data_IF_514023248622
#
_entry.id   IF_514023248622
#
_cell.length_a   1.000
_cell.length_b   1.000
_cell.length_c   1.000
_cell.angle_alpha   90.00
_cell.angle_beta   90.00
_cell.angle_gamma   90.00
#
_symmetry.space_group_name_H-M   'P 1'
#
loop_
_entity.id
_entity.type
_entity.pdbx_description
1 polymer ?
#
# COMPACT_ATOMS: atom_id res chain seq x y z
N UNK A 1 13.37 -12.40 -10.56
CA UNK A 1 14.84 -12.73 -11.39
C UNK A 1 15.35 -14.13 -11.95
N UNK A 2 15.37 -14.06 -13.02
CA UNK A 2 15.98 -15.43 -13.90
C UNK A 2 17.29 -15.87 -14.03
N UNK A 3 17.90 -16.97 -13.34
CA UNK A 3 19.49 -17.29 -14.12
C UNK A 3 19.05 -17.99 -14.96
N UNK A 4 19.33 -18.10 -15.96
CA UNK A 4 20.21 -19.43 -17.03
C UNK A 4 21.51 -19.11 -17.20
N UNK A 5 22.17 -20.57 -17.45
CA UNK A 5 23.45 -20.85 -18.07
C UNK A 5 22.95 -21.98 -18.76
N UNK A 6 23.50 -21.92 -20.47
CA UNK A 6 23.83 -23.00 -21.56
C UNK A 6 24.94 -23.49 -21.74
N UNK A 7 26.00 -23.48 -20.92
CA UNK A 7 27.43 -24.00 -21.09
C UNK A 7 27.82 -22.79 -21.60
N UNK A 8 27.60 -21.70 -22.24
CA UNK A 8 28.80 -20.61 -22.60
C UNK A 8 28.45 -18.94 -22.05
N UNK A 9 26.81 -19.06 -22.12
CA UNK A 9 26.06 -18.05 -22.07
C UNK A 9 25.28 -17.76 -20.47
N UNK A 10 25.96 -16.78 -19.93
CA UNK A 10 25.15 -16.54 -18.46
C UNK A 10 24.27 -15.40 -18.75
N UNK A 11 23.04 -15.83 -18.93
CA UNK A 11 21.53 -14.55 -18.90
C UNK A 11 21.01 -14.81 -17.83
N UNK A 12 21.05 -13.12 -17.22
CA UNK A 12 20.56 -12.92 -16.08
C UNK A 12 19.44 -12.31 -16.50
N UNK A 13 18.28 -12.72 -16.08
CA UNK A 13 16.82 -11.26 -15.95
C UNK A 13 16.90 -11.12 -15.01
N UNK A 14 16.89 -9.53 -14.80
CA UNK A 14 16.07 -8.81 -13.74
C UNK A 14 15.07 -8.55 -14.03
N UNK A 15 14.02 -8.79 -13.58
CA UNK A 15 12.53 -8.24 -13.04
C UNK A 15 12.49 -7.16 -13.40
N UNK A 16 10.74 -6.26 -13.15
CA UNK A 16 10.56 -4.72 -12.75
C UNK A 16 10.87 -4.88 -11.47
N UNK A 17 11.06 -3.52 -11.02
CA UNK A 17 11.34 -3.69 -9.39
C UNK A 17 9.98 -3.54 -9.67
N UNK A 18 9.87 -3.79 -7.89
CA UNK A 18 8.21 -4.03 -7.63
C UNK A 18 8.83 -1.98 -6.86
N UNK A 19 7.30 -1.27 -7.12
CA UNK A 19 7.25 0.39 -6.88
C UNK A 19 5.73 0.30 -6.06
N UNK A 20 6.59 1.44 -4.48
CA UNK A 20 5.50 1.51 -4.29
C UNK A 20 5.27 3.08 -4.05
N UNK A 21 4.38 3.59 -4.01
CA UNK A 21 3.84 5.08 -4.46
C UNK A 21 2.81 5.70 -2.93
N UNK A 22 3.38 6.97 -2.14
CA UNK A 22 3.43 6.72 -1.38
C UNK A 22 2.42 8.10 -1.36
N UNK A 23 1.06 8.71 -1.47
CA UNK A 23 0.27 10.08 -1.64
C UNK A 23 0.70 10.34 -0.03
N UNK A 24 1.30 11.43 -0.11
CA UNK A 24 1.53 12.55 1.08
C UNK A 24 2.75 12.48 1.61
N UNK A 25 3.66 13.34 2.36
CA UNK A 25 4.95 13.12 2.38
C UNK A 25 4.60 13.47 3.90
N UNK A 26 3.99 13.23 4.70
CA UNK A 26 4.07 13.49 6.56
C UNK A 26 4.58 12.32 6.97
N UNK A 27 4.46 12.43 8.37
CA UNK A 27 5.68 11.66 9.20
C UNK A 27 5.54 9.84 9.44
N UNK A 28 4.18 9.50 9.38
CA UNK A 28 3.78 8.18 8.80
C UNK A 28 4.34 7.18 7.17
N UNK A 29 4.25 8.45 6.22
CA UNK A 29 5.19 8.09 4.82
C UNK A 29 6.68 8.11 4.68
N UNK A 30 7.31 8.85 6.03
CA UNK A 30 8.65 8.38 6.60
C UNK A 30 8.72 7.33 6.72
N UNK A 31 8.34 6.46 7.85
CA UNK A 31 8.34 5.31 8.04
C UNK A 31 8.14 4.01 7.30
N UNK A 32 6.91 4.24 6.62
CA UNK A 32 6.41 3.88 5.00
C UNK A 32 8.13 3.22 4.45
N UNK A 33 8.04 4.61 4.12
CA UNK A 33 9.38 4.67 3.10
C UNK A 33 10.34 4.18 3.56
N UNK A 34 11.27 4.11 4.79
CA UNK A 34 12.30 3.45 4.87
C UNK A 34 11.87 2.24 4.85
N UNK A 35 11.00 1.75 5.47
CA UNK A 35 11.03 0.34 5.39
C UNK A 35 10.55 -0.19 4.24
N UNK A 36 9.66 0.40 3.56
CA UNK A 36 9.46 -0.40 2.24
C UNK A 36 11.15 -0.15 1.46
N UNK A 37 11.73 0.31 1.27
CA UNK A 37 13.22 0.52 0.81
C UNK A 37 14.16 -0.70 1.44
N UNK A 38 13.47 -1.06 2.41
CA UNK A 38 14.41 -2.37 3.15
C UNK A 38 13.51 -3.53 2.32
N UNK A 39 12.54 -3.75 2.12
CA UNK A 39 11.69 -4.46 1.30
C UNK A 39 12.12 -4.44 -0.15
N UNK A 40 13.10 -4.05 -0.86
CA UNK A 40 13.47 -3.40 -2.17
C UNK A 40 12.45 -2.95 -2.71
N UNK A 41 11.76 -2.12 -2.60
CA UNK A 41 10.41 -1.40 -3.10
C UNK A 41 11.21 0.26 -3.78
N UNK A 42 10.95 -0.05 -5.48
CA UNK A 42 11.20 1.54 -5.61
C UNK A 42 10.44 2.34 -5.23
N UNK A 43 10.39 3.73 -4.25
CA UNK A 43 9.89 4.44 -3.44
C UNK A 43 9.54 5.61 -4.06
N UNK A 44 8.18 6.03 -4.40
CA UNK A 44 7.89 7.39 -4.89
C UNK A 44 6.87 8.08 -4.44
N UNK A 45 6.81 9.23 -3.79
CA UNK A 45 6.31 10.27 -2.71
C UNK A 45 5.85 11.11 -3.37
N UNK A 46 4.28 11.25 -3.48
CA UNK A 46 4.02 12.38 -3.70
C UNK A 46 3.39 13.35 -2.74
N UNK A 47 3.45 14.77 -2.92
CA UNK A 47 2.65 15.78 -2.01
C UNK A 47 3.07 17.36 -2.64
N UNK A 48 1.91 17.75 -3.22
CA UNK A 48 2.00 18.69 -3.93
C UNK A 48 2.21 19.83 -2.59
N UNK A 49 1.42 20.16 -1.28
CA UNK A 49 1.67 20.67 -0.61
C UNK A 49 3.50 20.91 -0.12
N UNK A 50 3.54 22.31 -0.25
CA UNK A 50 4.80 22.56 0.19
C UNK A 50 5.69 22.40 1.44
N UNK A 51 4.47 22.57 2.76
CA UNK A 51 4.39 22.56 4.16
C UNK A 51 5.08 21.15 4.13
N UNK A 52 5.19 20.44 3.47
CA UNK A 52 5.44 18.64 3.82
C UNK A 52 6.20 18.09 2.80
N UNK A 53 6.33 18.57 1.73
CA UNK A 53 6.82 18.38 0.84
C UNK A 53 8.70 18.70 0.65
N UNK A 54 8.50 20.06 1.54
CA UNK A 54 10.26 21.11 1.84
C UNK A 54 10.31 20.44 2.87
N UNK A 55 9.81 19.81 3.74
CA UNK A 55 10.36 18.47 4.88
C UNK A 55 10.92 17.42 4.32
N UNK A 56 10.57 16.99 3.22
CA UNK A 56 10.93 15.35 3.10
C UNK A 56 12.68 15.53 2.87
N UNK A 57 13.07 14.15 3.89
CA UNK A 57 14.41 14.12 3.90
C UNK A 57 14.65 12.33 3.93
N UNK A 58 13.96 11.78 3.29
CA UNK A 58 13.99 10.39 3.09
C UNK A 58 15.17 9.57 2.19
N UNK A 59 16.38 9.76 2.06
CA UNK A 59 17.22 9.58 1.27
C UNK A 59 17.17 8.31 0.55
N UNK A 60 16.88 7.96 -1.08
CA UNK A 60 16.86 7.40 -1.87
C UNK A 60 15.76 6.99 -2.33
N UNK A 61 14.62 7.69 -1.80
CA UNK A 61 13.04 8.35 -2.12
C UNK A 61 13.54 8.96 -3.44
N UNK A 62 11.90 9.09 -4.36
CA UNK A 62 11.69 9.80 -5.38
C UNK A 62 10.54 11.26 -4.59
N UNK A 63 10.46 12.20 -4.24
CA UNK A 63 9.68 12.96 -3.90
C UNK A 63 9.10 14.37 -5.49
N UNK A 64 8.17 13.97 -5.73
CA UNK A 64 7.06 14.72 -6.97
C UNK A 64 6.03 15.49 -6.08
N UNK A 65 6.18 16.79 -6.49
CA UNK A 65 5.34 18.16 -6.21
C UNK A 65 4.22 18.05 -7.20
N UNK A 66 3.81 17.53 -8.13
CA UNK A 66 2.49 16.80 -9.13
C UNK A 66 1.36 16.48 -7.95
N UNK A 67 0.22 16.83 -9.06
CA UNK A 67 -0.93 16.91 -8.79
C UNK A 67 -0.82 14.90 -8.56
N UNK A 68 -1.71 14.63 -7.37
CA UNK A 68 -1.46 13.02 -6.88
C UNK A 68 -1.94 12.10 -8.52
N UNK A 69 -3.09 12.60 -9.10
CA UNK A 69 -3.62 12.09 -10.13
C UNK A 69 -3.04 11.97 -11.39
N UNK A 70 -2.20 13.23 -11.80
CA UNK A 70 -1.39 13.42 -12.56
C UNK A 70 0.15 12.60 -12.23
N UNK A 71 0.55 12.57 -11.49
CA UNK A 71 1.66 11.39 -11.09
C UNK A 71 1.33 9.79 -11.62
N UNK A 72 -0.05 9.87 -11.02
CA UNK A 72 -0.10 8.14 -10.74
C UNK A 72 -0.95 7.73 -12.43
N UNK A 73 -1.23 9.04 -13.31
CA UNK A 73 -1.19 8.65 -14.94
C UNK A 73 0.32 8.49 -15.75
N UNK A 74 1.40 9.42 -14.88
CA UNK A 74 2.52 9.61 -15.78
C UNK A 74 3.20 8.59 -15.68
N UNK A 75 3.31 8.28 -14.77
CA UNK A 75 3.32 6.73 -13.56
C UNK A 75 3.34 4.99 -14.83
N UNK A 76 2.20 5.20 -15.08
CA UNK A 76 1.55 4.12 -16.18
C UNK A 76 1.84 3.03 -15.25
N UNK A 77 1.01 2.99 -13.70
CA UNK A 77 1.18 1.76 -13.22
C UNK A 77 0.90 0.07 -14.01
N UNK A 78 1.72 -0.53 -13.12
CA UNK A 78 1.70 -2.07 -13.49
C UNK A 78 1.82 -3.10 -12.38
N UNK A 79 1.20 -4.08 -13.01
CA UNK A 79 0.96 -5.55 -11.13
C UNK A 79 2.49 -5.32 -10.78
N UNK A 80 3.09 -4.85 -10.81
CA UNK A 80 4.76 -4.63 -9.74
C UNK A 80 4.62 -2.95 -8.86
N UNK A 81 3.15 -2.54 -9.05
CA UNK A 81 2.90 -1.38 -8.66
C UNK A 81 1.88 -0.90 -7.14
N UNK A 82 2.41 -0.42 -5.87
CA UNK A 82 1.38 -0.42 -5.22
C UNK A 82 0.62 0.74 -4.52
N UNK A 83 -0.41 1.44 -4.28
CA UNK A 83 -0.55 2.90 -4.10
C UNK A 83 -0.63 3.10 -2.90
N UNK A 84 -0.40 3.74 -1.75
CA UNK A 84 -0.71 3.86 -1.01
C UNK A 84 -1.55 6.00 -0.34
N UNK A 85 -2.56 6.15 -0.17
CA UNK A 85 -3.06 7.55 0.44
C UNK A 85 -2.81 7.57 1.76
N UNK A 86 -2.16 8.64 2.63
CA UNK A 86 -1.90 8.83 3.54
C UNK A 86 -1.51 10.00 3.40
N UNK A 87 -2.12 10.99 3.58
CA UNK A 87 -2.12 12.50 3.23
C UNK A 87 -3.28 13.08 4.35
N UNK A 88 -3.95 12.30 4.66
CA UNK A 88 -5.26 12.80 5.34
C UNK A 88 -6.21 14.37 4.61
N UNK A 89 -6.13 14.60 3.84
CA UNK A 89 -6.92 15.33 2.84
C UNK A 89 -7.85 14.28 2.02
N UNK A 90 -9.00 14.11 2.01
CA UNK A 90 -9.63 13.17 1.34
C UNK A 90 -9.56 13.79 -0.28
N UNK A 91 -9.29 15.31 -0.68
CA UNK A 91 -9.14 15.61 -1.94
C UNK A 91 -8.01 14.84 -2.92
N UNK A 92 -6.89 14.95 -2.11
CA UNK A 92 -5.98 14.80 -2.13
C UNK A 92 -5.85 12.93 -2.32
N UNK A 93 -6.29 12.42 -1.53
CA UNK A 93 -6.22 11.01 -1.60
C UNK A 93 -7.29 10.45 -2.52
N UNK A 94 -8.39 10.94 -2.56
CA UNK A 94 -9.49 10.16 -3.66
C UNK A 94 -8.85 10.82 -5.01
N UNK A 95 -8.18 11.83 -5.65
CA UNK A 95 -7.80 12.21 -7.19
C UNK A 95 -6.63 10.73 -7.38
N UNK A 96 -5.96 10.52 -6.46
CA UNK A 96 -4.78 9.68 -6.55
C UNK A 96 -5.64 8.25 -6.89
N UNK A 97 -6.88 7.70 -5.39
CA UNK A 97 -7.21 6.72 -5.66
C UNK A 97 -8.19 6.67 -7.31
N UNK A 98 -8.73 7.50 -7.65
CA UNK A 98 -9.19 7.58 -9.23
C UNK A 98 -8.51 6.67 -9.93
N UNK A 99 -7.81 7.36 -10.08
CA UNK A 99 -6.55 6.70 -10.97
C UNK A 99 -6.37 5.15 -10.91
N UNK A 100 -5.62 5.32 -9.71
CA UNK A 100 -4.91 4.19 -9.11
C UNK A 100 -5.88 2.83 -9.31
N UNK A 101 -7.03 2.84 -9.01
CA UNK A 101 -8.21 1.94 -8.72
C UNK A 101 -8.51 1.49 -10.27
N UNK A 102 -8.27 1.94 -11.07
CA UNK A 102 -8.63 1.73 -12.85
C UNK A 102 -7.40 1.09 -13.51
N UNK A 103 -6.08 1.73 -13.03
CA UNK A 103 -4.81 0.83 -12.87
C UNK A 103 -4.33 -0.70 -12.48
N UNK A 104 -3.92 -1.24 -13.62
CA UNK A 104 -3.47 -2.83 -13.16
C UNK A 104 -2.62 -3.17 -11.73
N UNK A 105 -2.32 -2.24 -11.27
CA UNK A 105 -1.66 -2.05 -9.63
C UNK A 105 -2.34 -3.19 -9.06
N UNK A 106 -1.20 -3.98 -8.44
CA UNK A 106 -1.47 -5.03 -7.35
C UNK A 106 -2.22 -4.44 -6.11
N UNK A 107 -1.72 -3.83 -5.73
CA UNK A 107 -2.72 -3.24 -4.36
C UNK A 107 -2.50 -1.63 -4.63
N UNK A 108 -4.24 -1.09 -3.80
CA UNK A 108 -3.85 0.31 -3.89
C UNK A 108 -4.89 0.16 -2.55
N UNK A 109 -4.58 0.93 -1.50
CA UNK A 109 -5.01 1.27 0.01
C UNK A 109 -4.94 2.80 0.29
N UNK A 110 -5.79 2.96 1.49
CA UNK A 110 -5.81 4.34 1.70
C UNK A 110 -6.51 4.65 3.40
N UNK A 111 -5.67 5.64 4.19
CA UNK A 111 -5.28 5.58 5.36
C UNK A 111 -7.24 6.22 5.64
N UNK A 112 -7.34 5.34 7.16
CA UNK A 112 -8.82 6.33 7.66
C UNK A 112 -9.38 5.18 8.66
N UNK A 113 -10.26 5.95 8.84
CA UNK A 113 -11.10 5.17 10.19
C UNK A 113 -12.21 4.17 9.10
N UNK A 114 -12.96 2.98 9.49
CA UNK A 114 -13.79 2.30 9.26
C UNK A 114 -14.71 3.37 8.76
N UNK A 115 -15.63 4.55 9.48
CA UNK A 115 -16.33 5.50 8.57
C UNK A 115 -15.69 6.15 7.14
N UNK A 116 -14.52 6.65 7.80
CA UNK A 116 -13.76 7.24 6.48
C UNK A 116 -14.12 6.54 5.40
N UNK A 117 -13.31 5.41 5.80
CA UNK A 117 -12.97 4.44 4.39
C UNK A 117 -14.69 4.27 3.89
N UNK A 118 -15.80 3.82 4.31
CA UNK A 118 -16.93 3.97 3.70
C UNK A 118 -17.19 5.04 3.25
N UNK A 119 -17.36 6.20 3.70
CA UNK A 119 -17.53 7.29 3.08
C UNK A 119 -16.68 8.01 1.95
N UNK A 120 -15.38 7.56 1.67
CA UNK A 120 -14.50 7.48 0.52
C UNK A 120 -15.31 6.56 -0.70
N UNK A 121 -15.65 5.20 -0.24
CA UNK A 121 -16.31 4.56 -1.32
C UNK A 121 -17.54 5.10 -1.93
N UNK A 122 -18.48 5.60 -0.91
CA UNK A 122 -19.01 6.09 -1.46
C UNK A 122 -19.25 7.80 -2.44
N UNK A 123 -18.26 8.34 -2.21
CA UNK A 123 -17.63 9.45 -2.95
C UNK A 123 -17.33 8.99 -3.97
N UNK A 124 -16.28 8.11 -4.62
CA UNK A 124 -15.19 7.40 -5.58
C UNK A 124 -16.40 7.19 -6.52
N UNK A 125 -17.71 6.07 -5.97
CA UNK A 125 -18.99 5.72 -6.74
C UNK A 125 -19.70 6.79 -7.87
N UNK A 126 -19.90 8.29 -6.87
CA UNK A 126 -19.77 9.79 -7.33
C UNK A 126 -19.00 10.08 -9.05
N UNK A 127 -17.69 8.97 -9.12
CA UNK A 127 -16.64 9.57 -10.35
C UNK A 127 -16.37 8.37 -10.77
N UNK A 128 -17.25 7.98 -11.52
CA UNK A 128 -16.91 6.94 -12.78
C UNK A 128 -16.24 5.36 -12.45
N UNK A 129 -15.85 5.47 -10.95
CA UNK A 129 -15.77 3.74 -10.44
C UNK A 129 -16.75 3.23 -10.80
N UNK A 130 -16.50 2.00 -11.04
CA UNK A 130 -17.73 1.04 -10.78
C UNK A 130 -17.18 0.57 -9.27
N UNK A 131 -18.24 -0.30 -8.78
CA UNK A 131 -18.36 -1.61 -7.38
C UNK A 131 -16.89 -2.31 -7.90
N UNK A 132 -16.43 -2.96 -8.62
CA UNK A 132 -15.62 -3.82 -8.95
C UNK A 132 -14.40 -3.27 -9.01
N UNK A 133 -14.03 -1.84 -8.85
CA UNK A 133 -13.11 -1.23 -9.01
C UNK A 133 -12.53 -0.97 -7.62
N UNK A 134 -14.07 -0.33 -6.85
CA UNK A 134 -13.76 0.24 -5.20
C UNK A 134 -13.94 -0.73 -4.52
N UNK A 135 -14.13 -2.56 -4.60
CA UNK A 135 -13.57 -3.38 -4.21
C UNK A 135 -12.28 -3.81 -4.04
N UNK A 136 -11.44 -3.56 -5.10
CA UNK A 136 -9.94 -3.56 -5.15
C UNK A 136 -9.52 -2.50 -3.62
N UNK A 137 -9.91 -1.70 -3.22
CA UNK A 137 -9.49 -0.74 -2.37
C UNK A 137 -9.31 -1.36 -0.62
N UNK A 138 -8.37 -0.81 -0.43
CA UNK A 138 -8.00 -1.43 0.89
C UNK A 138 -7.87 -0.48 1.96
N UNK A 139 -9.19 -0.38 2.47
CA UNK A 139 -9.63 0.66 3.69
C UNK A 139 -10.50 0.52 4.21
N UNK A 140 -10.21 0.62 5.55
CA UNK A 140 -8.88 0.60 6.33
C UNK A 140 -7.68 0.47 5.97
N UNK A 141 -6.60 1.10 5.46
CA UNK A 141 -5.03 0.35 4.97
C UNK A 141 -4.59 -0.22 6.33
N UNK A 142 -4.03 -1.29 6.34
CA UNK A 142 -3.07 -2.30 7.29
C UNK A 142 -3.98 -2.80 7.47
N UNK A 143 -2.90 -4.11 7.93
CA UNK A 143 -3.61 -5.42 9.00
C UNK A 143 -3.64 -4.81 10.19
N UNK A 144 -5.06 -5.26 10.89
CA UNK A 144 -5.54 -5.04 12.06
C UNK A 144 -4.07 -5.71 13.35
N UNK A 145 -3.22 -4.79 13.96
CA UNK A 145 -2.37 -5.90 14.22
C UNK A 145 -2.48 -4.77 15.71
N UNK A 146 -3.60 -3.87 16.28
CA UNK A 146 -3.70 -2.96 16.88
C UNK A 146 -2.78 -1.71 17.14
N UNK A 147 -2.45 -1.22 15.94
CA UNK A 147 -1.23 -0.44 15.50
C UNK A 147 -1.89 0.92 16.26
N UNK A 148 -1.02 1.84 16.88
CA UNK A 148 -1.27 3.45 17.43
C UNK A 148 -0.58 4.14 17.14
N UNK A 149 0.52 3.97 16.69
CA UNK A 149 1.92 5.09 16.84
C UNK A 149 2.38 5.07 15.15
N UNK A 150 2.59 5.92 14.43
CA UNK A 150 2.92 6.17 12.98
C UNK A 150 3.76 4.57 12.41
N UNK A 151 5.04 4.57 13.50
CA UNK A 151 5.97 3.31 12.95
C UNK A 151 5.00 2.20 12.99
N UNK A 152 4.00 1.77 14.01
CA UNK A 152 3.28 0.63 14.28
C UNK A 152 2.58 0.33 12.73
N UNK A 153 1.31 1.70 12.38
CA UNK A 153 0.83 2.02 11.61
C UNK A 153 1.66 1.66 10.12
N UNK A 154 3.06 1.87 9.99
CA UNK A 154 3.64 1.41 8.72
C UNK A 154 3.59 0.04 8.40
N UNK A 155 4.08 -0.42 9.76
CA UNK A 155 4.45 -2.14 9.66
C UNK A 155 2.85 -2.32 9.49
N UNK A 156 1.96 -2.12 9.79
CA UNK A 156 0.71 -2.87 9.57
C UNK A 156 0.60 -2.76 8.27
N UNK A 157 0.90 -1.37 7.17
CA UNK A 157 0.69 -1.53 6.04
C UNK A 157 1.00 -1.99 5.31
N UNK A 158 2.72 -2.32 5.66
CA UNK A 158 3.69 -3.14 4.47
C UNK A 158 3.29 -4.45 4.66
N UNK A 159 2.62 -4.65 5.80
CA UNK A 159 2.64 -6.10 6.53
C UNK A 159 1.41 -6.91 5.06
N UNK A 160 -0.01 -5.80 5.34
CA UNK A 160 -0.97 -6.40 4.54
C UNK A 160 -0.60 -6.19 2.73
N UNK A 161 0.60 -4.89 2.28
CA UNK A 161 1.10 -5.14 0.79
C UNK A 161 1.72 -6.51 0.79
N UNK A 162 2.35 -6.81 1.64
CA UNK A 162 3.16 -8.34 1.34
C UNK A 162 2.46 -9.02 1.25
N UNK A 163 1.80 -9.47 1.95
CA UNK A 163 0.76 -10.34 1.81
C UNK A 163 -0.33 -10.22 0.71
N UNK A 164 -0.69 -9.28 0.16
CA UNK A 164 -1.39 -9.21 -1.11
C UNK A 164 -0.58 -9.29 -2.15
N UNK A 165 0.92 -9.06 -2.40
CA UNK A 165 1.86 -9.06 -2.88
C UNK A 165 2.50 -11.12 -3.63
N UNK A 166 2.21 -11.28 -1.98
CA UNK A 166 2.18 -13.11 -2.39
C UNK A 166 1.19 -13.88 -2.37
N UNK A 167 0.04 -13.52 -2.24
CA UNK A 167 -1.43 -13.97 -2.73
C UNK A 167 -1.62 -14.93 -1.65
N UNK A 168 -1.12 -14.21 -0.44
CA UNK A 168 -1.67 -14.64 0.94
C UNK A 168 -3.02 -14.52 1.27
N UNK A 169 -4.28 -15.28 1.14
CA UNK A 169 -5.17 -14.72 1.90
C UNK A 169 -5.26 -14.03 3.38
N UNK A 170 -5.70 -12.84 3.37
CA UNK A 170 -5.74 -12.28 4.86
C UNK A 170 -7.07 -12.70 5.32
N UNK A 171 -6.69 -13.38 6.09
CA UNK A 171 -8.32 -13.88 6.98
C UNK A 171 -8.56 -12.82 7.72
N UNK A 172 -10.03 -11.68 7.31
CA UNK A 172 -10.38 -10.40 8.53
C UNK A 172 -10.56 -11.91 9.47
N UNK A 173 -9.15 -11.76 10.20
CA UNK A 173 -9.64 -12.24 11.65
C UNK A 173 -11.06 -11.39 12.07
N UNK A 174 -11.93 -11.76 11.91
CA UNK A 174 -12.87 -10.91 12.75
C UNK A 174 -12.73 -10.88 14.31
N UNK A 175 -12.25 -9.71 14.74
CA UNK A 175 -12.62 -9.17 15.96
C UNK A 175 -14.43 -8.96 16.38
N UNK A 176 -14.66 -9.79 16.03
CA UNK A 176 -16.43 -9.79 16.48
C UNK A 176 -15.93 -8.83 18.04
N UNK A 177 -17.24 -8.67 18.11
CA UNK A 177 -17.14 -7.52 19.27
C UNK A 177 -17.24 -8.12 20.59
N UNK A 178 -16.23 -8.11 21.08
CA UNK A 178 -15.51 -7.93 22.72
C UNK A 178 -16.31 -9.37 23.65
N UNK A 179 -16.00 -10.75 22.48
CA UNK A 179 -16.48 -11.57 23.47
C UNK A 179 -15.14 -12.94 23.36
N UNK A 180 -14.37 -12.97 24.48
CA UNK A 180 -13.04 -13.84 24.41
C UNK A 180 -14.00 -15.43 23.58
N UNK A 181 -13.25 -15.67 22.67
CA UNK A 181 -13.09 -17.35 22.50
C UNK A 181 -12.27 -18.01 22.85
N UNK A 182 -12.46 -18.22 24.09
CA UNK A 182 -11.79 -19.47 24.83
C UNK A 182 -10.95 -20.32 24.08
N UNK A 183 -9.44 -20.27 24.12
CA UNK A 183 -8.77 -21.45 23.17
C UNK A 183 -9.06 -22.74 23.86
N UNK A 184 -9.58 -23.65 23.01
CA UNK A 184 -9.58 -25.27 23.25
C UNK A 184 -8.24 -25.69 23.08
N UNK A 185 -7.33 -25.90 23.59
CA UNK A 185 -6.06 -26.23 23.24
C UNK A 185 -6.56 -28.21 23.13
N UNK A 186 -6.34 -28.55 21.29
CA UNK A 186 -5.88 -29.67 21.09
C UNK A 186 -4.40 -29.58 20.38
N UNK A 187 -3.84 -29.83 20.82
CA UNK A 187 -2.47 -30.97 20.12
C UNK A 187 -2.43 -31.34 19.00
N UNK A 188 -1.36 -30.44 18.05
CA UNK A 188 -0.77 -31.34 16.87
C UNK A 188 1.00 -31.12 17.16
N UNK A 189 1.55 -31.77 18.16
CA UNK A 189 3.36 -31.68 17.89
C UNK A 189 3.65 -32.24 16.56
N UNK A 190 4.31 -31.57 15.61
CA UNK A 190 5.16 -32.36 14.82
C UNK A 190 6.52 -31.82 15.31
N UNK A 191 7.74 -32.75 15.60
CA UNK A 191 8.45 -32.55 15.72
C UNK A 191 9.55 -32.52 14.27
N UNK A 192 10.70 -32.12 14.38
CA UNK A 192 12.09 -32.53 13.29
C UNK A 192 12.24 -31.56 12.47
#
# INVERSE_FOLDING_TARGET
>A
DELSFDGETLRCVYGPRWRLIIIGAGQLSTYVAQMAKALDYHVIVCDPRAEYADTWDVPGTVLSREMPDDLVVALKLDAHSAVVAVTHDPKLDDLALLEALKSPSFYVGALGSRLNSQNRRERLLLFDLSESEINLLHGPVGLRIGSKTPPEIAVSILAEITAVRHGVELDTVGLVDGKEVSADASTSVCAV
#
